data_IF_141613273117
#
_entry.id   IF_141613273117
#
_cell.length_a   1.000
_cell.length_b   1.000
_cell.length_c   1.000
_cell.angle_alpha   90.00
_cell.angle_beta   90.00
_cell.angle_gamma   90.00
#
_symmetry.space_group_name_H-M   'P 1'
#
loop_
_entity.id
_entity.type
_entity.pdbx_description
1 polymer ?
#
# COMPACT_ATOMS: atom_id res chain seq x y z
N UNK A 1 14.40 4.92 -13.86
CA UNK A 1 13.52 5.91 -15.01
C UNK A 1 12.90 6.99 -14.41
N UNK A 2 13.31 8.46 -14.34
CA UNK A 2 11.84 9.19 -13.67
C UNK A 2 11.88 10.47 -15.02
N UNK A 3 10.76 11.33 -14.04
CA UNK A 3 10.47 12.07 -14.94
C UNK A 3 10.88 13.23 -14.37
N UNK A 4 11.54 14.42 -15.14
CA UNK A 4 12.54 15.50 -14.86
C UNK A 4 12.22 16.78 -15.84
N UNK A 5 11.56 17.53 -14.84
CA UNK A 5 10.73 18.70 -15.60
C UNK A 5 11.50 20.00 -15.18
N UNK A 6 12.57 20.77 -15.45
CA UNK A 6 13.21 22.18 -14.85
C UNK A 6 14.42 21.86 -14.06
N UNK A 7 14.99 20.47 -14.19
CA UNK A 7 16.33 20.33 -13.75
C UNK A 7 15.93 19.79 -12.55
N UNK A 8 14.42 19.19 -12.02
CA UNK A 8 13.65 18.78 -10.89
C UNK A 8 13.22 17.56 -11.24
N UNK A 9 13.09 16.90 -10.28
CA UNK A 9 12.59 15.82 -10.43
C UNK A 9 11.10 15.83 -9.96
N UNK A 10 10.14 15.26 -11.35
CA UNK A 10 8.59 15.98 -11.45
C UNK A 10 7.92 14.48 -12.13
N UNK A 11 7.00 14.06 -11.41
CA UNK A 11 6.34 13.05 -12.12
C UNK A 11 6.39 11.70 -11.41
N UNK A 12 6.44 10.48 -11.71
CA UNK A 12 6.65 9.42 -10.98
C UNK A 12 8.30 8.85 -11.18
N UNK A 13 8.83 8.56 -9.83
CA UNK A 13 10.41 8.02 -9.84
C UNK A 13 10.79 7.26 -8.72
N UNK A 14 11.75 6.62 -9.04
CA UNK A 14 12.24 6.05 -8.28
C UNK A 14 13.88 6.31 -7.49
N UNK A 15 14.05 6.49 -6.41
CA UNK A 15 15.20 6.91 -5.62
C UNK A 15 15.93 5.98 -4.99
N UNK A 16 16.63 5.31 -5.48
CA UNK A 16 17.88 4.47 -4.08
C UNK A 16 18.94 4.86 -3.58
N UNK A 17 19.32 4.93 -2.48
CA UNK A 17 19.99 5.35 -1.63
C UNK A 17 21.55 4.22 -1.89
N UNK A 18 22.26 4.82 -1.15
CA UNK A 18 23.64 3.67 -0.94
C UNK A 18 23.40 3.15 0.56
N UNK A 19 22.37 3.81 1.26
CA UNK A 19 21.93 2.63 2.00
C UNK A 19 20.69 1.72 1.88
N UNK A 20 20.66 1.51 0.80
CA UNK A 20 19.78 0.29 1.20
C UNK A 20 18.40 0.78 0.82
N UNK A 21 17.99 2.38 1.27
CA UNK A 21 16.93 2.77 1.06
C UNK A 21 15.86 3.02 -0.23
N UNK A 22 14.94 2.68 -0.27
CA UNK A 22 14.35 2.64 -1.65
C UNK A 22 13.05 3.69 -1.93
N UNK A 23 12.75 4.95 -2.09
CA UNK A 23 11.52 5.48 -2.77
C UNK A 23 11.09 5.09 -4.10
N UNK A 24 10.06 4.60 -4.19
CA UNK A 24 9.37 4.73 -5.47
C UNK A 24 7.92 5.47 -5.31
N UNK A 25 7.79 6.58 -6.07
CA UNK A 25 6.00 7.10 -6.09
C UNK A 25 6.36 8.61 -7.08
N UNK A 26 5.77 9.17 -6.55
CA UNK A 26 5.67 10.50 -7.34
C UNK A 26 6.38 11.49 -6.55
N UNK A 27 7.06 12.66 -7.38
CA UNK A 27 8.30 13.65 -7.47
C UNK A 27 7.28 14.87 -7.64
N UNK A 28 7.52 15.85 -7.40
CA UNK A 28 7.24 17.19 -7.12
C UNK A 28 8.31 18.22 -6.76
N UNK A 29 9.10 18.67 -8.06
CA UNK A 29 9.95 20.01 -7.54
C UNK A 29 11.27 18.96 -6.56
N UNK A 30 11.83 17.96 -7.17
CA UNK A 30 12.80 16.93 -6.17
C UNK A 30 12.09 16.93 -4.58
N UNK A 31 10.99 17.00 -4.32
CA UNK A 31 10.07 16.90 -3.12
C UNK A 31 9.18 15.63 -3.61
N UNK A 32 9.55 14.57 -2.23
CA UNK A 32 8.13 13.47 -2.45
C UNK A 32 6.84 14.25 -2.50
N UNK A 33 5.60 13.58 -3.21
CA UNK A 33 4.59 14.05 -3.55
C UNK A 33 3.71 13.15 -3.88
N UNK A 34 2.21 12.92 -3.72
CA UNK A 34 1.54 12.13 -4.44
C UNK A 34 1.59 10.97 -3.99
N UNK A 35 1.40 9.60 -4.35
CA UNK A 35 1.66 8.59 -3.72
C UNK A 35 3.17 7.71 -4.08
N UNK A 36 3.44 6.81 -3.00
CA UNK A 36 4.94 6.65 -2.42
C UNK A 36 5.12 5.76 -2.02
N UNK A 37 5.97 4.96 -1.71
CA UNK A 37 6.13 3.49 -1.09
C UNK A 37 7.69 4.08 -0.87
N UNK A 38 8.38 4.21 0.60
CA UNK A 38 9.66 3.95 0.78
C UNK A 38 9.90 2.65 1.72
N UNK A 39 10.93 2.07 0.45
CA UNK A 39 11.79 0.65 1.13
C UNK A 39 12.50 0.96 2.03
N UNK A 40 12.93 0.52 3.42
CA UNK A 40 13.97 0.64 4.17
C UNK A 40 14.69 -0.51 4.15
N UNK A 41 16.06 -0.30 4.75
CA UNK A 41 17.08 -1.86 4.55
C UNK A 41 16.60 -2.84 5.64
N UNK A 42 15.70 -2.18 6.93
CA UNK A 42 15.52 -3.46 7.39
C UNK A 42 13.92 -4.23 7.16
N UNK A 43 13.74 -3.90 5.97
CA UNK A 43 12.63 -4.87 5.22
C UNK A 43 11.19 -3.95 5.25
N UNK A 44 10.96 -2.57 6.48
CA UNK A 44 10.30 -2.02 6.82
C UNK A 44 9.75 -1.44 5.38
N UNK A 45 8.36 -0.90 4.89
CA UNK A 45 7.62 -0.56 3.68
C UNK A 45 6.65 0.71 4.51
N UNK A 46 7.23 1.66 4.25
CA UNK A 46 6.30 3.10 4.36
C UNK A 46 5.35 3.15 3.48
N UNK A 47 4.54 2.75 2.45
CA UNK A 47 3.37 3.34 1.85
C UNK A 47 2.41 4.71 2.70
N UNK A 48 1.91 5.55 1.31
CA UNK A 48 1.09 6.18 1.39
C UNK A 48 1.41 7.54 0.56
N UNK A 49 0.57 8.59 0.67
CA UNK A 49 0.54 10.14 0.26
C UNK A 49 1.36 11.15 0.76
N UNK A 50 2.31 11.33 0.65
CA UNK A 50 3.35 12.62 0.24
C UNK A 50 2.76 13.61 0.21
N UNK A 51 3.24 14.72 0.93
CA UNK A 51 2.84 16.41 0.12
C UNK A 51 4.03 17.20 0.82
N UNK A 52 5.28 17.43 -0.03
CA UNK A 52 5.91 18.00 0.27
C UNK A 52 6.94 17.39 0.69
N UNK A 53 7.52 16.22 1.14
CA UNK A 53 8.45 15.01 1.84
C UNK A 53 7.88 14.29 2.73
N UNK A 54 6.52 15.23 3.42
CA UNK A 54 5.75 14.34 4.45
C UNK A 54 4.54 13.71 3.89
N UNK A 55 5.02 12.60 4.94
CA UNK A 55 3.71 11.30 4.78
C UNK A 55 2.46 11.83 5.51
N UNK A 56 1.45 12.38 4.75
CA UNK A 56 0.16 12.71 5.13
C UNK A 56 -0.29 11.94 5.35
N UNK A 57 -0.96 10.73 5.04
CA UNK A 57 -1.98 9.45 4.95
C UNK A 57 -0.91 8.12 4.78
N UNK A 58 -0.27 7.90 6.00
CA UNK A 58 0.57 6.62 5.49
C UNK A 58 -0.91 5.61 5.17
N UNK A 59 -0.57 5.11 4.09
CA UNK A 59 -1.57 3.40 3.99
C UNK A 59 -0.01 2.24 5.10
N UNK A 60 -0.49 2.33 6.48
CA UNK A 60 0.15 1.86 7.26
C UNK A 60 -0.39 0.20 6.28
N UNK A 61 0.81 -0.80 6.25
CA UNK A 61 0.19 -1.75 5.58
C UNK A 61 -0.17 -2.42 6.91
N UNK A 62 -1.48 -2.63 7.33
CA UNK A 62 -2.36 -3.68 7.97
C UNK A 62 -2.38 -4.99 7.49
N UNK A 63 -0.59 -5.35 7.48
CA UNK A 63 -0.57 -6.44 7.42
C UNK A 63 -0.01 -7.11 8.60
N UNK A 64 -0.82 -6.55 9.64
CA UNK A 64 -0.89 -7.17 10.62
C UNK A 64 -2.31 -7.87 11.42
N UNK A 65 -3.29 -7.39 10.52
CA UNK A 65 -4.83 -7.89 10.70
C UNK A 65 -4.65 -9.01 10.09
N UNK A 66 -4.44 -9.13 8.67
CA UNK A 66 -4.24 -10.63 8.33
C UNK A 66 -4.04 -11.89 8.71
N UNK A 67 -3.38 -11.42 9.11
CA UNK A 67 -2.17 -12.73 10.08
C UNK A 67 -3.43 -13.06 11.41
N UNK A 68 -4.23 -12.31 11.61
CA UNK A 68 -5.47 -12.20 12.35
C UNK A 68 -6.89 -12.64 12.37
N UNK A 69 -6.64 -12.71 10.43
CA UNK A 69 -8.18 -12.77 9.95
C UNK A 69 -7.62 -14.01 9.20
N UNK A 70 -9.01 -15.76 9.54
CA UNK A 70 -8.78 -16.42 8.97
C UNK A 70 -10.04 -16.21 7.86
N UNK A 71 -9.46 -16.37 6.69
CA UNK A 71 -10.06 -15.65 5.22
C UNK A 71 -10.31 -17.36 4.93
N UNK A 72 -11.92 -17.11 4.89
CA UNK A 72 -12.65 -18.77 4.11
C UNK A 72 -13.94 -18.49 2.98
N UNK A 73 -13.63 -19.12 1.89
CA UNK A 73 -14.57 -18.67 0.78
C UNK A 73 -15.47 -20.06 0.29
N UNK A 74 -16.79 -19.68 0.26
CA UNK A 74 -17.40 -20.72 -0.31
C UNK A 74 -17.95 -20.00 -1.80
N UNK A 75 -19.06 -21.46 -2.57
CA UNK A 75 -19.60 -21.13 -3.54
C UNK A 75 -21.24 -21.81 -3.24
N UNK A 76 -22.06 -21.09 -3.50
CA UNK A 76 -23.70 -21.82 -3.28
C UNK A 76 -23.38 -22.58 -4.73
N UNK A 77 -24.60 -23.30 -5.00
CA UNK A 77 -25.27 -24.33 -6.22
C UNK A 77 -25.72 -22.85 -6.81
N UNK A 78 -26.14 -21.60 -6.47
CA UNK A 78 -26.69 -20.42 -7.24
C UNK A 78 -25.50 -20.08 -8.23
N UNK A 79 -24.10 -20.26 -7.51
CA UNK A 79 -23.11 -19.67 -8.33
C UNK A 79 -22.62 -17.71 -7.53
N UNK A 80 -23.38 -17.67 -6.20
CA UNK A 80 -22.90 -16.79 -5.40
C UNK A 80 -21.57 -17.60 -4.64
N UNK A 81 -20.52 -16.43 -4.61
CA UNK A 81 -19.66 -16.10 -4.22
C UNK A 81 -19.80 -15.82 -2.85
N UNK A 82 -19.41 -16.49 -1.45
CA UNK A 82 -19.54 -16.05 -0.24
C UNK A 82 -18.00 -15.89 0.53
N UNK A 83 -17.56 -14.91 0.93
CA UNK A 83 -16.24 -14.50 1.69
C UNK A 83 -16.66 -14.53 3.33
N UNK A 84 -15.89 -14.80 3.88
CA UNK A 84 -16.04 -14.97 5.56
C UNK A 84 -14.75 -14.52 6.07
N UNK A 85 -14.49 -13.36 6.31
CA UNK A 85 -13.35 -12.96 7.29
C UNK A 85 -13.81 -12.90 9.12
N UNK A 86 -12.96 -13.68 9.25
CA UNK A 86 -12.95 -14.31 11.10
C UNK A 86 -11.58 -13.47 11.61
N UNK A 87 -11.88 -12.57 12.82
CA UNK A 87 -11.07 -11.63 13.25
C UNK A 87 -10.68 -12.78 14.44
N UNK A 88 -9.46 -12.89 14.55
CA UNK A 88 -9.10 -13.87 16.06
C UNK A 88 -9.37 -13.20 17.38
N UNK A 89 -10.11 -11.98 17.40
CA UNK A 89 -10.85 -11.37 17.83
C UNK A 89 -12.69 -12.21 18.25
N UNK A 90 -12.91 -13.04 17.02
CA UNK A 90 -14.06 -13.35 17.24
C UNK A 90 -15.10 -12.42 16.62
N UNK A 91 -14.64 -11.28 16.22
CA UNK A 91 -15.13 -10.22 14.88
C UNK A 91 -15.16 -11.12 13.66
N UNK A 92 -16.95 -11.61 13.24
CA UNK A 92 -16.40 -11.84 11.62
C UNK A 92 -17.35 -10.54 10.73
N UNK A 93 -16.88 -10.76 9.57
CA UNK A 93 -17.67 -10.53 8.65
C UNK A 93 -18.04 -11.11 7.11
N UNK A 94 -19.21 -11.24 6.69
CA UNK A 94 -19.59 -12.11 5.74
C UNK A 94 -19.81 -10.76 4.41
N UNK A 95 -19.26 -11.47 3.56
CA UNK A 95 -19.06 -10.45 1.88
C UNK A 95 -19.81 -11.48 1.09
N UNK A 96 -20.84 -11.23 0.32
CA UNK A 96 -21.78 -11.83 -0.56
C UNK A 96 -21.36 -11.44 -1.99
N UNK A 97 -20.89 -11.93 -2.97
CA UNK A 97 -20.66 -11.26 -4.23
C UNK A 97 -21.88 -11.71 -5.15
N UNK A 98 -22.74 -10.85 -5.68
CA UNK A 98 -24.03 -11.35 -6.38
C UNK A 98 -22.90 -10.88 -7.45
N UNK A 99 -23.64 -11.78 -8.76
CA UNK A 99 -22.76 -10.99 -10.32
C UNK A 99 -23.76 -10.34 -10.63
#
# INVERSE_FOLDING_TARGET
MGEWKNDKRSGFGISERSNGMKYEGEWLNNRRHGYGCTMFPDGTKEEGKYKNNILVRGIRNEHLLTSQFHVSSSVDFSGIMHLELRASTGLSKELVFVP
#
